data_IF_252365231401
#
_entry.id   IF_252365231401
#
_cell.length_a   1.000
_cell.length_b   1.000
_cell.length_c   1.000
_cell.angle_alpha   90.00
_cell.angle_beta   90.00
_cell.angle_gamma   90.00
#
_symmetry.space_group_name_H-M   'P 1'
#
loop_
_entity.id
_entity.type
_entity.pdbx_description
1 polymer ?
#
# COMPACT_ATOMS: atom_id res chain seq x y z
N UNK A 1 1.15 -20.10 -26.58
CA UNK A 1 -0.09 -19.64 -26.51
C UNK A 1 -0.23 -17.99 -28.13
N UNK A 2 -0.93 -18.14 -28.69
CA UNK A 2 -0.60 -17.46 -29.45
C UNK A 2 -1.97 -16.25 -28.72
N UNK A 3 -1.58 -15.20 -29.09
CA UNK A 3 -2.39 -14.07 -28.54
C UNK A 3 -3.33 -14.20 -29.30
N UNK A 4 -4.81 -13.64 -28.63
CA UNK A 4 -5.98 -13.51 -29.08
C UNK A 4 -6.32 -12.16 -29.75
N UNK A 5 -5.52 -11.14 -29.36
CA UNK A 5 -5.68 -9.37 -29.46
C UNK A 5 -4.15 -9.16 -29.52
N UNK A 6 -4.16 -8.11 -30.28
CA UNK A 6 -2.72 -7.21 -30.29
C UNK A 6 -2.62 -6.11 -29.31
N UNK A 7 -1.67 -5.89 -28.08
CA UNK A 7 -1.95 -5.00 -27.53
C UNK A 7 -2.66 -3.56 -27.53
N UNK A 8 -2.34 -3.15 -28.38
CA UNK A 8 -3.15 -1.69 -28.65
C UNK A 8 -4.69 -2.17 -28.67
N UNK A 9 -5.13 -3.21 -28.96
CA UNK A 9 -6.21 -3.59 -29.86
C UNK A 9 -7.11 -4.07 -28.65
N UNK A 10 -6.60 -4.49 -27.78
CA UNK A 10 -7.22 -4.88 -26.16
C UNK A 10 -6.96 -3.81 -25.54
N UNK A 11 -6.46 -2.42 -25.27
CA UNK A 11 -6.38 -1.83 -24.52
C UNK A 11 -7.41 -0.74 -25.11
N UNK A 12 -7.44 -0.31 -26.55
CA UNK A 12 -8.98 0.61 -26.89
C UNK A 12 -10.05 -0.35 -26.76
N UNK A 13 -10.19 -1.49 -26.61
CA UNK A 13 -11.50 -2.08 -26.04
C UNK A 13 -11.76 -2.15 -24.23
N UNK A 14 -10.81 -1.30 -23.77
CA UNK A 14 -10.91 -1.78 -22.04
C UNK A 14 -11.85 -0.55 -21.69
N UNK A 15 -12.33 -0.53 -20.88
CA UNK A 15 -12.51 1.33 -19.87
C UNK A 15 -11.71 1.47 -18.76
N UNK A 16 -11.16 0.32 -17.91
CA UNK A 16 -9.97 0.53 -17.36
C UNK A 16 -8.19 -0.18 -17.63
N UNK A 17 -7.42 -0.12 -17.36
CA UNK A 17 -6.21 -0.66 -17.71
C UNK A 17 -5.35 -0.52 -16.42
N UNK A 18 -5.05 -1.78 -15.95
CA UNK A 18 -4.14 -2.11 -14.86
C UNK A 18 -2.81 -2.68 -14.55
N UNK A 19 -2.30 -2.01 -14.74
CA UNK A 19 -0.90 -2.22 -15.02
C UNK A 19 -0.23 -2.75 -13.94
N UNK A 20 0.19 -4.22 -14.32
CA UNK A 20 0.95 -4.90 -12.85
C UNK A 20 2.42 -5.60 -13.32
N UNK A 21 3.19 -5.05 -14.47
CA UNK A 21 4.38 -5.24 -14.85
C UNK A 21 5.73 -4.94 -13.76
N UNK A 22 6.43 -5.12 -14.26
CA UNK A 22 8.23 -5.00 -13.43
C UNK A 22 8.13 -3.51 -13.33
N UNK A 23 8.39 -3.14 -12.04
CA UNK A 23 9.25 -1.21 -11.90
C UNK A 23 9.82 -0.97 -13.08
N UNK A 24 9.27 0.06 -13.57
CA UNK A 24 9.83 0.55 -14.36
C UNK A 24 8.93 0.35 -15.65
N UNK A 25 8.45 -0.35 -15.75
CA UNK A 25 7.54 -0.92 -17.48
C UNK A 25 6.66 -0.12 -17.73
N UNK A 26 5.79 0.34 -16.33
CA UNK A 26 4.66 0.62 -16.39
C UNK A 26 4.53 1.99 -17.11
N UNK A 27 5.48 2.86 -16.69
CA UNK A 27 6.05 4.26 -17.44
C UNK A 27 6.42 4.10 -18.70
N UNK A 28 6.91 3.03 -18.87
CA UNK A 28 7.17 2.47 -20.79
C UNK A 28 5.94 2.57 -21.54
N UNK A 29 4.95 1.59 -21.10
CA UNK A 29 3.37 1.36 -21.64
C UNK A 29 3.28 2.66 -21.43
N UNK A 30 2.81 3.60 -20.21
CA UNK A 30 2.53 5.03 -20.45
C UNK A 30 2.82 5.86 -21.53
N UNK A 31 3.91 5.89 -21.66
CA UNK A 31 4.59 6.70 -22.92
C UNK A 31 4.53 5.49 -24.31
N UNK A 32 4.52 4.43 -24.51
CA UNK A 32 4.64 4.22 -25.81
C UNK A 32 2.86 3.74 -26.36
N UNK A 33 1.94 3.31 -25.11
CA UNK A 33 0.32 3.42 -25.39
C UNK A 33 -0.84 4.06 -24.71
N UNK A 34 -0.18 3.93 -23.67
CA UNK A 34 -1.73 4.51 -22.86
C UNK A 34 -2.02 5.39 -23.41
N UNK A 35 -1.18 7.02 -23.49
CA UNK A 35 -1.92 8.34 -24.11
C UNK A 35 -1.77 8.02 -25.76
N UNK A 36 -2.08 7.46 -26.38
CA UNK A 36 -2.96 6.92 -27.40
C UNK A 36 -4.17 6.71 -26.96
N UNK A 37 -4.98 6.47 -26.15
CA UNK A 37 -5.83 5.60 -25.67
C UNK A 37 -6.81 7.16 -24.76
N UNK A 38 -6.29 8.45 -24.29
CA UNK A 38 -6.19 8.98 -23.15
C UNK A 38 -8.10 9.05 -23.31
N UNK A 39 -8.74 9.60 -24.53
CA UNK A 39 -10.25 9.75 -25.27
C UNK A 39 -10.60 8.69 -24.56
N UNK A 40 -10.55 7.29 -24.68
CA UNK A 40 -10.85 6.26 -24.57
C UNK A 40 -10.97 5.24 -23.71
N UNK A 41 -10.23 5.43 -22.25
CA UNK A 41 -9.99 4.76 -21.72
C UNK A 41 -10.15 5.29 -20.38
N UNK A 42 -10.66 5.02 -19.46
CA UNK A 42 -11.70 5.59 -18.17
C UNK A 42 -10.45 6.11 -16.95
N UNK A 43 -9.33 5.12 -17.07
CA UNK A 43 -8.63 5.17 -16.53
C UNK A 43 -7.40 4.44 -16.60
N UNK A 44 -6.38 4.55 -16.18
CA UNK A 44 -5.07 3.82 -16.44
C UNK A 44 -4.47 3.68 -14.92
N UNK A 45 -4.42 2.22 -14.35
CA UNK A 45 -3.77 2.20 -12.73
C UNK A 45 -2.62 1.33 -12.52
N UNK A 46 -1.05 1.70 -12.26
CA UNK A 46 -0.27 1.18 -12.21
C UNK A 46 0.24 0.27 -10.79
N UNK A 47 1.07 -0.32 -10.58
CA UNK A 47 1.37 -1.16 -8.80
C UNK A 47 1.94 -0.09 -7.98
N UNK A 48 2.08 -0.41 -6.88
CA UNK A 48 3.29 0.37 -6.06
C UNK A 48 4.70 0.93 -6.49
N UNK A 49 5.26 0.23 -7.29
CA UNK A 49 6.44 0.22 -7.84
C UNK A 49 6.75 1.55 -8.85
N UNK A 50 5.64 1.98 -9.02
CA UNK A 50 5.56 2.61 -10.38
C UNK A 50 5.38 4.28 -9.98
N UNK A 51 6.46 4.74 -8.79
CA UNK A 51 6.51 6.14 -8.55
C UNK A 51 6.29 7.24 -9.35
N UNK A 52 5.26 8.52 -9.43
CA UNK A 52 5.23 9.29 -10.40
C UNK A 52 4.36 8.96 -11.32
N UNK A 53 3.76 7.32 -11.76
CA UNK A 53 2.90 7.06 -12.81
C UNK A 53 1.57 8.29 -12.40
N UNK A 54 1.12 8.17 -11.09
CA UNK A 54 0.10 8.88 -11.45
C UNK A 54 -0.12 9.23 -10.28
N UNK A 55 -1.68 10.06 -9.72
CA UNK A 55 -1.99 10.46 -8.40
C UNK A 55 -1.74 9.10 -7.62
N UNK A 56 -0.99 9.51 -6.20
CA UNK A 56 -1.06 7.87 -5.41
C UNK A 56 -2.51 7.82 -4.78
N UNK A 57 -2.76 6.12 -4.82
CA UNK A 57 -4.27 6.06 -4.46
C UNK A 57 -4.28 4.68 -3.44
N UNK A 58 -5.22 4.67 -2.26
CA UNK A 58 -5.30 3.89 -1.20
C UNK A 58 -6.70 3.64 -1.46
N UNK A 59 -7.13 2.25 -1.71
CA UNK A 59 -8.40 2.57 -1.19
C UNK A 59 -8.87 2.99 0.38
N UNK A 60 -10.35 3.31 0.40
CA UNK A 60 -10.80 3.70 1.77
C UNK A 60 -9.87 4.95 2.59
N UNK A 61 -9.09 5.19 1.76
CA UNK A 61 -8.30 6.44 2.49
C UNK A 61 -8.47 7.85 1.71
N UNK A 62 -8.03 7.74 0.42
CA UNK A 62 -8.32 9.01 -0.43
C UNK A 62 -9.54 8.44 -1.66
N UNK A 63 -10.41 7.81 -1.23
CA UNK A 63 -11.56 7.47 -2.96
C UNK A 63 -11.85 8.43 -3.55
N UNK A 64 -11.99 9.67 -3.13
CA UNK A 64 -12.26 10.93 -3.50
C UNK A 64 -11.55 11.62 -4.83
N UNK A 65 -10.34 11.08 -4.98
CA UNK A 65 -9.46 10.97 -6.08
C UNK A 65 -10.38 10.14 -7.49
N UNK A 66 -10.78 9.29 -7.20
CA UNK A 66 -11.16 8.47 -8.50
C UNK A 66 -12.78 9.02 -9.05
N UNK A 67 -13.53 9.87 -7.92
CA UNK A 67 -14.27 10.76 -8.70
C UNK A 67 -14.07 12.28 -9.82
N UNK A 68 -15.07 12.30 -10.51
CA UNK A 68 -15.24 13.26 -11.23
C UNK A 68 -14.42 12.66 -12.68
N UNK A 69 -13.38 11.87 -12.83
CA UNK A 69 -12.59 11.45 -13.62
C UNK A 69 -11.55 12.31 -14.22
N UNK A 70 -11.21 13.04 -13.28
CA UNK A 70 -9.97 14.17 -13.17
C UNK A 70 -8.86 13.62 -13.21
N UNK A 71 -8.33 12.61 -12.15
CA UNK A 71 -7.19 11.62 -12.25
C UNK A 71 -7.20 10.34 -13.24
N UNK A 72 -7.02 10.38 -14.29
CA UNK A 72 -6.78 9.38 -15.43
C UNK A 72 -5.71 8.49 -14.93
N UNK A 73 -4.88 8.62 -14.65
CA UNK A 73 -3.61 8.27 -14.07
C UNK A 73 -3.72 8.00 -13.11
N UNK A 74 -3.24 6.64 -12.03
CA UNK A 74 -3.35 6.08 -10.96
C UNK A 74 -2.31 5.22 -10.46
N UNK A 75 -1.32 5.50 -9.09
CA UNK A 75 -0.60 4.59 -8.77
C UNK A 75 -1.60 4.40 -7.11
N UNK A 76 -1.46 2.82 -7.55
CA UNK A 76 -2.14 2.21 -6.64
C UNK A 76 -0.70 1.76 -5.13
N UNK A 77 -0.26 2.38 -4.37
CA UNK A 77 0.66 2.60 -3.65
C UNK A 77 1.10 1.13 -2.69
N UNK A 78 2.37 1.15 -2.25
CA UNK A 78 2.94 -0.38 -2.10
C UNK A 78 1.99 -0.76 -0.77
N UNK A 79 2.13 -2.01 -0.59
CA UNK A 79 1.49 -3.03 0.56
C UNK A 79 1.92 -2.15 1.73
N UNK A 80 3.19 -1.67 2.01
CA UNK A 80 3.74 -0.90 3.36
C UNK A 80 3.23 0.47 3.36
N UNK A 81 3.33 1.19 2.10
CA UNK A 81 2.29 2.16 2.43
C UNK A 81 0.73 1.98 2.35
N UNK A 82 0.14 1.00 1.92
CA UNK A 82 -1.30 0.92 2.56
C UNK A 82 -1.18 0.53 3.87
N UNK A 83 -0.57 -0.38 4.70
CA UNK A 83 -0.60 -1.08 5.91
C UNK A 83 -0.52 0.30 7.19
N UNK A 84 0.64 1.48 6.27
CA UNK A 84 1.04 2.66 7.18
C UNK A 84 -0.58 3.53 6.88
N UNK A 85 -0.93 3.91 6.16
CA UNK A 85 -2.15 4.64 5.68
C UNK A 85 -2.86 4.19 6.61
N UNK A 86 -3.87 2.64 6.70
CA UNK A 86 -4.85 2.13 6.97
C UNK A 86 -4.47 2.57 8.11
N UNK A 87 -3.69 1.93 9.08
CA UNK A 87 -3.18 1.85 10.88
C UNK A 87 -2.98 3.84 11.14
N UNK A 88 -3.14 4.60 10.34
CA UNK A 88 -3.08 5.85 10.24
C UNK A 88 -4.19 6.69 10.64
N UNK A 89 -4.70 5.99 9.48
CA UNK A 89 -6.14 6.94 9.19
C UNK A 89 -6.83 5.83 10.63
N UNK A 90 -7.37 4.93 10.81
CA UNK A 90 -8.03 4.45 11.56
C UNK A 90 -7.94 4.45 12.86
N UNK A 91 -6.78 4.80 13.28
CA UNK A 91 -6.01 4.96 14.60
C UNK A 91 -5.99 6.37 15.07
N UNK A 92 -5.44 7.24 14.36
CA UNK A 92 -5.28 8.69 14.47
C UNK A 92 -6.04 10.11 13.64
N UNK A 93 -6.74 9.47 12.33
CA UNK A 93 -7.37 10.48 12.27
C UNK A 93 -8.73 10.36 12.14
N UNK A 94 -9.14 9.09 11.90
CA UNK A 94 -10.71 9.09 11.94
C UNK A 94 -11.29 9.45 12.70
N UNK A 95 -12.73 10.54 12.58
CA UNK A 95 -13.24 10.75 13.70
C UNK A 95 -12.30 12.41 14.41
N UNK A 96 -10.81 12.29 14.31
CA UNK A 96 -10.68 13.17 14.54
C UNK A 96 -9.84 14.39 14.01
N UNK A 97 -9.56 13.75 12.44
CA UNK A 97 -8.59 15.31 11.65
C UNK A 97 -7.56 14.88 11.94
N UNK A 98 -6.86 15.13 10.69
CA UNK A 98 -4.94 15.32 10.99
C UNK A 98 -4.38 15.74 11.73
N UNK A 99 -4.51 16.71 12.21
CA UNK A 99 -4.03 17.60 13.51
C UNK A 99 -3.84 16.44 14.96
N UNK A 100 -4.89 15.54 15.09
CA UNK A 100 -4.71 14.85 16.32
C UNK A 100 -3.42 13.66 16.27
N UNK A 101 -2.94 13.69 15.09
CA UNK A 101 -1.39 12.82 14.93
C UNK A 101 -0.31 13.87 14.62
N UNK A 102 0.13 13.71 15.88
CA UNK A 102 1.61 13.96 16.35
C UNK A 102 2.66 13.90 15.85
N UNK A 103 2.81 12.53 15.72
CA UNK A 103 3.77 11.67 15.48
C UNK A 103 3.52 10.67 15.00
N UNK A 104 3.96 9.70 13.90
CA UNK A 104 3.83 8.54 13.15
C UNK A 104 5.16 7.97 12.75
N UNK A 105 5.72 6.90 13.94
CA UNK A 105 6.74 6.05 13.79
C UNK A 105 6.72 4.64 13.09
N UNK A 106 7.38 4.31 11.96
CA UNK A 106 7.08 2.76 11.15
C UNK A 106 8.47 2.53 11.47
N UNK A 107 8.37 1.05 11.49
CA UNK A 107 9.55 -0.12 11.01
C UNK A 107 8.99 -0.96 10.25
N UNK A 108 9.48 -1.19 9.10
CA UNK A 108 8.57 -2.39 7.69
C UNK A 108 9.84 -3.47 7.89
N UNK A 109 9.68 -4.03 8.76
CA UNK A 109 10.26 -5.53 8.51
C UNK A 109 9.97 -6.41 7.41
N UNK A 110 10.61 -6.35 5.74
CA UNK A 110 10.02 -6.61 4.55
C UNK A 110 10.61 -7.96 4.63
N UNK A 111 9.77 -9.41 4.25
CA UNK A 111 10.16 -10.64 3.43
C UNK A 111 11.35 -10.67 2.35
N UNK A 112 12.27 -11.62 2.63
CA UNK A 112 13.27 -11.70 1.48
C UNK A 112 12.53 -11.57 -0.01
N UNK A 113 11.81 -11.90 -0.25
CA UNK A 113 11.46 -11.99 -1.56
C UNK A 113 9.88 -11.65 -2.23
N UNK A 114 9.49 -11.13 -2.92
CA UNK A 114 7.96 -11.45 -3.42
C UNK A 114 7.45 -12.80 -3.77
N UNK A 115 6.80 -13.85 -3.61
CA UNK A 115 5.99 -15.13 -3.69
C UNK A 115 6.36 -15.61 -5.34
N UNK A 116 6.15 -14.66 -6.21
CA UNK A 116 6.64 -14.79 -7.57
C UNK A 116 8.36 -14.30 -8.03
N UNK A 117 8.96 -14.11 -6.72
CA UNK A 117 10.76 -13.47 -7.40
C UNK A 117 11.01 -15.09 -7.09
N UNK A 118 11.87 -15.89 -8.03
CA UNK A 118 12.92 -16.06 -7.72
C UNK A 118 14.53 -15.23 -7.08
N UNK A 119 14.09 -14.53 -6.30
CA UNK A 119 15.41 -13.59 -6.00
C UNK A 119 16.47 -14.28 -5.43
N UNK A 120 17.35 -13.33 -4.78
CA UNK A 120 18.05 -13.83 -4.40
C UNK A 120 18.65 -14.10 -3.23
N UNK A 121 19.16 -14.83 -2.31
CA UNK A 121 19.61 -15.32 -0.97
C UNK A 121 19.89 -14.68 -0.49
N UNK A 122 18.70 -14.50 1.41
CA UNK A 122 19.16 -13.13 1.88
C UNK A 122 19.49 -13.55 3.40
N UNK A 123 21.00 -13.86 3.69
CA UNK A 123 21.51 -14.99 4.55
C UNK A 123 21.36 -14.05 5.73
N UNK A 124 21.29 -12.98 6.04
CA UNK A 124 21.13 -12.07 7.64
C UNK A 124 19.93 -11.00 7.01
N UNK A 125 19.82 -10.31 8.17
CA UNK A 125 18.67 -8.96 7.92
C UNK A 125 19.47 -7.91 7.73
N UNK A 126 19.43 -7.22 6.63
CA UNK A 126 20.11 -6.12 6.01
C UNK A 126 19.05 -4.72 6.29
N UNK A 127 19.81 -3.91 6.87
CA UNK A 127 19.23 -2.42 6.64
C UNK A 127 18.61 -1.97 5.32
N UNK A 128 17.69 -1.28 5.40
CA UNK A 128 16.90 -0.82 4.13
C UNK A 128 17.96 1.07 4.16
N UNK A 129 18.42 1.35 3.15
CA UNK A 129 18.81 2.61 3.15
C UNK A 129 17.41 3.53 3.12
N UNK A 130 18.15 5.03 4.04
CA UNK A 130 16.94 6.19 4.27
C UNK A 130 17.34 7.13 3.07
N UNK A 131 16.29 7.03 2.23
CA UNK A 131 16.37 7.89 0.74
C UNK A 131 15.94 9.19 0.48
N UNK A 132 15.73 9.35 1.61
CA UNK A 132 14.78 10.40 2.76
C UNK A 132 14.86 11.39 3.92
N UNK A 133 15.54 12.17 4.20
CA UNK A 133 15.95 13.16 5.20
C UNK A 133 14.60 13.07 6.34
N UNK A 134 13.55 13.53 5.91
CA UNK A 134 12.32 13.58 6.70
C UNK A 134 11.64 12.47 7.06
N UNK A 135 11.53 11.58 5.87
CA UNK A 135 10.51 10.40 5.37
C UNK A 135 11.17 9.18 5.70
N UNK A 136 12.53 8.69 6.19
CA UNK A 136 13.45 7.95 6.01
C UNK A 136 13.52 6.89 5.03
N UNK A 137 12.38 5.78 4.71
CA UNK A 137 12.35 5.49 3.68
C UNK A 137 10.74 5.93 3.00
N UNK A 138 10.53 5.46 1.47
CA UNK A 138 10.08 5.75 1.00
C UNK A 138 8.32 5.51 1.20
N UNK A 139 7.98 4.35 2.04
CA UNK A 139 6.72 4.24 2.58
C UNK A 139 6.37 4.94 2.96
N UNK A 140 6.92 6.02 4.41
CA UNK A 140 5.77 6.71 4.80
C UNK A 140 5.99 8.19 3.73
N UNK A 141 7.06 8.32 2.58
CA UNK A 141 7.51 9.27 2.05
C UNK A 141 5.84 9.32 1.38
N UNK A 142 5.09 7.74 0.68
CA UNK A 142 4.50 7.75 0.01
C UNK A 142 3.18 7.97 0.33
N UNK A 143 3.17 7.47 1.54
CA UNK A 143 2.19 7.75 2.97
C UNK A 143 1.75 8.94 3.06
N UNK A 144 2.92 10.19 3.15
CA UNK A 144 2.10 11.49 3.18
C UNK A 144 1.98 12.09 1.97
N UNK A 145 2.12 11.31 0.61
CA UNK A 145 2.01 12.41 -0.32
C UNK A 145 0.63 11.78 -0.61
N UNK A 146 0.33 10.51 -0.57
CA UNK A 146 -1.40 10.17 -0.35
C UNK A 146 -2.38 10.86 0.32
N UNK A 147 -1.84 11.31 1.67
CA UNK A 147 -2.76 11.83 2.65
C UNK A 147 -2.85 13.53 1.97
N UNK A 148 -1.63 13.85 1.41
CA UNK A 148 -1.51 15.31 0.46
C UNK A 148 -2.53 15.38 -0.22
N UNK A 149 -3.50 14.67 -1.23
CA UNK A 149 -4.59 14.33 -1.70
C UNK A 149 -5.79 14.73 -0.87
N UNK A 150 -5.48 14.77 0.34
CA UNK A 150 -6.52 15.25 1.27
C UNK A 150 -6.75 16.69 1.86
N UNK A 151 -5.04 17.30 1.64
CA UNK A 151 -4.77 18.52 1.44
C UNK A 151 -4.15 18.18 3.34
N UNK A 152 -4.06 17.14 3.51
CA UNK A 152 -3.39 16.65 5.58
C UNK A 152 -2.02 16.92 4.98
N UNK A 153 -1.04 17.69 5.96
CA UNK A 153 0.09 17.22 6.18
C UNK A 153 0.44 16.23 7.72
N UNK A 154 1.06 16.03 7.15
CA UNK A 154 1.76 14.50 8.64
C UNK A 154 3.18 14.63 8.73
N UNK A 155 3.32 13.87 9.97
CA UNK A 155 4.66 13.67 10.44
C UNK A 155 4.75 12.51 10.60
N UNK A 156 5.23 11.79 9.36
CA UNK A 156 5.55 10.20 8.75
C UNK A 156 6.66 10.29 9.03
N UNK A 157 7.17 8.87 9.77
CA UNK A 157 8.38 8.26 9.50
C UNK A 157 8.44 7.27 9.33
N UNK A 158 9.49 6.41 8.85
CA UNK A 158 9.90 4.60 8.73
C UNK A 158 11.06 4.91 8.33
N UNK A 159 11.51 3.22 8.82
CA UNK A 159 12.58 2.55 8.49
C UNK A 159 11.85 1.19 7.81
N UNK A 160 13.36 0.52 7.33
CA UNK A 160 12.57 -0.71 6.81
C UNK A 160 13.87 -1.67 6.97
N UNK A 161 13.84 -3.08 6.79
CA UNK A 161 14.70 -3.63 6.86
C UNK A 161 14.43 -5.09 6.21
N UNK A 162 15.34 -6.03 5.16
CA UNK A 162 14.35 -7.00 4.49
C UNK A 162 15.13 -8.30 5.71
N UNK A 163 14.17 -9.40 5.82
CA UNK A 163 15.19 -10.45 6.22
C UNK A 163 14.92 -11.91 5.95
N UNK A 164 15.72 -12.24 6.15
CA UNK A 164 16.21 -13.94 5.21
C UNK A 164 14.33 -14.96 5.44
N UNK A 165 13.15 -14.68 6.03
CA UNK A 165 12.36 -15.13 6.08
C UNK A 165 11.35 -14.77 4.89
N UNK A 166 10.50 -15.97 4.43
CA UNK A 166 9.20 -15.35 3.58
C UNK A 166 8.01 -15.39 4.70
N UNK A 167 6.82 -14.96 3.69
CA UNK A 167 5.79 -14.92 3.88
C UNK A 167 5.34 -13.68 4.77
N UNK A 168 4.47 -12.29 4.30
CA UNK A 168 3.83 -11.37 4.43
C UNK A 168 5.04 -10.10 4.86
N UNK A 169 4.89 -9.26 5.19
CA UNK A 169 5.59 -7.96 5.73
C UNK A 169 5.34 -7.86 7.41
N UNK A 170 5.84 -7.75 8.25
CA UNK A 170 5.73 -7.31 9.46
C UNK A 170 6.16 -6.04 9.37
N UNK A 171 5.00 -4.70 10.24
CA UNK A 171 5.16 -3.57 10.65
C UNK A 171 4.79 -3.28 12.24
N UNK A 172 5.98 -3.04 12.74
CA UNK A 172 5.96 -2.05 13.94
C UNK A 172 5.54 -0.85 14.24
N UNK A 173 4.61 -0.19 15.20
CA UNK A 173 4.72 1.20 14.26
C UNK A 173 4.25 1.74 15.96
N UNK A 174 4.82 3.29 15.79
CA UNK A 174 3.61 4.12 17.22
C UNK A 174 3.46 5.28 16.74
N UNK A 175 2.27 5.92 17.44
CA UNK A 175 1.78 6.97 17.28
C UNK A 175 1.44 7.71 18.11
N UNK A 176 1.89 8.93 18.16
CA UNK A 176 1.41 9.91 19.38
C UNK A 176 -0.12 10.77 18.56
N UNK A 177 -0.50 11.02 19.32
CA UNK A 177 -1.84 11.47 19.20
C UNK A 177 -2.38 12.64 20.17
N UNK A 178 -2.61 13.52 19.95
CA UNK A 178 -3.30 15.03 20.58
C UNK A 178 -4.16 14.60 21.40
N UNK A 179 -5.13 13.57 20.84
CA UNK A 179 -6.39 13.27 21.99
C UNK A 179 -5.81 11.73 22.98
N UNK A 180 -6.03 11.81 24.07
CA UNK A 180 -5.40 10.37 24.66
C UNK A 180 -6.47 9.19 23.95
N UNK A 181 -5.93 8.16 24.33
CA UNK A 181 -6.73 6.90 24.07
C UNK A 181 -6.55 5.65 24.82
N UNK A 182 -7.23 4.68 24.90
CA UNK A 182 -7.00 3.12 25.59
C UNK A 182 -7.07 1.90 24.72
N UNK A 183 -6.70 1.18 25.38
CA UNK A 183 -6.54 -0.12 24.74
C UNK A 183 -7.78 -0.76 24.05
N UNK A 184 -8.90 -0.50 24.61
CA UNK A 184 -10.57 -0.70 24.12
C UNK A 184 -10.64 -0.16 22.89
N UNK A 185 -10.17 1.08 23.25
CA UNK A 185 -11.25 2.25 22.22
C UNK A 185 -10.28 2.05 20.67
N UNK A 186 -9.01 1.77 21.17
CA UNK A 186 -8.76 1.07 19.63
C UNK A 186 -8.63 -0.22 19.54
N UNK A 187 -8.97 -0.96 20.34
CA UNK A 187 -9.89 -2.21 19.71
C UNK A 187 -11.01 -2.41 18.74
N UNK A 188 -11.88 -1.02 19.32
CA UNK A 188 -13.26 -1.23 18.91
C UNK A 188 -12.60 0.01 17.66
N UNK A 189 -11.79 0.65 17.29
CA UNK A 189 -11.66 1.02 15.75
C UNK A 189 -11.15 0.37 14.85
N UNK A 190 -10.37 -0.36 15.56
CA UNK A 190 -9.74 -1.65 14.42
C UNK A 190 -10.78 -2.39 14.19
N UNK A 191 -11.92 -3.03 15.18
CA UNK A 191 -13.03 -3.62 14.85
C UNK A 191 -14.33 -2.51 13.89
N UNK A 192 -14.34 -1.82 13.71
CA UNK A 192 -15.02 -0.74 13.06
C UNK A 192 -14.51 -0.96 11.43
N UNK A 193 -13.51 -1.16 11.05
CA UNK A 193 -12.67 -0.65 9.96
C UNK A 193 -12.47 -2.50 9.23
N UNK A 194 -13.64 -2.07 8.06
CA UNK A 194 -13.97 -3.18 7.08
C UNK A 194 -11.99 -3.76 6.09
N UNK A 195 -11.35 -2.48 6.22
CA UNK A 195 -10.14 -2.65 5.64
C UNK A 195 -9.10 -3.71 6.41
N UNK A 196 -9.22 -3.70 8.12
CA UNK A 196 -8.59 -4.34 9.15
C UNK A 196 -8.66 -5.64 9.46
N UNK A 197 -8.49 -6.35 9.84
CA UNK A 197 -8.11 -8.03 10.46
C UNK A 197 -7.54 -7.30 11.77
N UNK A 198 -8.14 -7.97 12.63
CA UNK A 198 -7.57 -8.47 13.62
C UNK A 198 -7.14 -9.93 13.94
N UNK A 199 -6.07 -10.78 14.85
CA UNK A 199 -5.44 -11.59 14.93
C UNK A 199 -4.67 -11.80 16.36
N UNK A 200 -4.63 -12.90 16.93
CA UNK A 200 -4.23 -13.49 18.11
C UNK A 200 -2.81 -14.14 17.73
N UNK A 201 -3.07 -14.38 16.46
CA UNK A 201 -1.29 -15.15 15.28
C UNK A 201 -0.31 -14.54 15.78
N UNK A 202 1.02 -14.86 16.07
CA UNK A 202 2.39 -13.75 16.12
C UNK A 202 2.83 -14.22 15.04
N UNK A 203 2.55 -15.28 14.34
CA UNK A 203 4.14 -15.52 13.51
C UNK A 203 3.03 -15.31 11.91
N UNK A 204 4.17 -14.52 11.05
CA UNK A 204 3.22 -14.43 10.04
C UNK A 204 3.05 -15.70 8.81
N UNK A 205 3.66 -16.66 8.82
CA UNK A 205 3.46 -17.97 8.21
C UNK A 205 2.36 -18.73 8.84
N UNK A 206 1.87 -18.51 10.04
CA UNK A 206 0.43 -18.95 10.58
C UNK A 206 -0.83 -18.23 10.33
N UNK A 207 -0.36 -16.78 10.21
CA UNK A 207 -1.42 -15.84 9.98
C UNK A 207 -1.92 -15.94 8.10
N UNK A 208 -0.81 -15.83 7.26
CA UNK A 208 -0.97 -16.60 6.14
C UNK A 208 -1.72 -18.09 6.06
N UNK A 209 -1.31 -19.15 6.48
CA UNK A 209 -1.76 -20.13 6.29
C UNK A 209 -3.59 -20.27 7.00
N UNK A 210 -3.35 -19.30 7.84
CA UNK A 210 -4.77 -19.38 8.48
C UNK A 210 -5.99 -18.94 7.40
N UNK A 211 -5.57 -17.78 6.56
CA UNK A 211 -5.94 -16.58 5.36
C UNK A 211 -6.35 -17.85 4.15
N UNK A 212 -5.16 -18.51 3.95
CA UNK A 212 -5.38 -19.46 3.05
C UNK A 212 -6.05 -20.60 3.03
N UNK A 213 -6.64 -21.29 4.76
CA UNK A 213 -6.97 -22.05 4.88
C UNK A 213 -8.89 -21.91 5.09
N UNK A 214 -9.02 -20.58 5.43
CA UNK A 214 -10.90 -19.98 4.84
C UNK A 214 -10.84 -19.53 3.60
N UNK A 215 -10.25 -20.17 2.57
CA UNK A 215 -10.73 -19.79 1.19
C UNK A 215 -10.28 -18.78 0.78
N UNK A 216 -9.25 -18.13 1.19
CA UNK A 216 -8.54 -16.59 0.62
C UNK A 216 -7.28 -17.05 -0.02
N UNK A 217 -7.23 -18.51 -0.54
CA UNK A 217 -6.53 -19.03 -1.57
C UNK A 217 -5.03 -18.36 -0.81
N UNK A 218 -4.32 -18.20 0.52
CA UNK A 218 -3.65 -17.87 1.12
C UNK A 218 -3.63 -16.38 0.83
N UNK A 219 -4.34 -15.17 0.66
CA UNK A 219 -4.57 -13.89 0.96
C UNK A 219 -5.51 -13.80 2.02
N UNK A 220 -4.75 -12.31 2.79
CA UNK A 220 -6.27 -11.46 3.49
C UNK A 220 -6.62 -10.82 2.94
N UNK A 221 -7.81 -10.76 2.32
CA UNK A 221 -8.45 -9.54 1.74
C UNK A 221 -8.26 -8.33 2.25
N UNK A 222 -7.79 -8.13 3.81
CA UNK A 222 -7.88 -6.77 4.41
C UNK A 222 -6.63 -5.83 3.54
N UNK A 223 -6.27 -5.07 4.13
CA UNK A 223 -5.29 -4.09 3.59
C UNK A 223 -4.22 -4.10 4.60
N UNK A 224 -4.31 -4.43 5.92
CA UNK A 224 -3.91 -4.87 7.62
C UNK A 224 -4.49 -5.55 8.24
N UNK A 225 -3.26 -6.35 8.92
CA UNK A 225 -3.86 -7.57 9.52
C UNK A 225 -3.12 -6.96 10.86
N UNK A 226 -3.67 -7.02 11.89
CA UNK A 226 -3.18 -6.24 13.59
C UNK A 226 -3.20 -7.15 14.63
N UNK A 227 -2.08 -7.84 15.28
CA UNK A 227 -2.18 -8.58 16.05
C UNK A 227 -2.42 -7.86 17.22
N UNK A 228 -3.31 -8.54 18.39
CA UNK A 228 -3.56 -7.61 19.65
C UNK A 228 -3.64 -8.54 20.75
#
# INVERSE_FOLDING_TARGET
MDPKLETEEAIGRASVVIDCTPSGVGHQNKERYYHKFDDKVKGFMAQGSEDGFGVKYARGINDSVLKNGDNQFIQVVSCNTHNISCITNTLALDGHGPENLKEGRFVCVRRANDTSQAGGFIPAPAVGGHSDEMFGSHHAKDASELFATLGYELNLFSSAMKVNSQYMHVLWFALKTKEPTNLNEVKDRLAANDLVAMTTKNMTSTVYSFGRDHGHFGRILNQTVVEI
#
